data_IF_874275159000
#
_entry.id   IF_874275159000
#
_cell.length_a   1.000
_cell.length_b   1.000
_cell.length_c   1.000
_cell.angle_alpha   90.00
_cell.angle_beta   90.00
_cell.angle_gamma   90.00
#
_symmetry.space_group_name_H-M   'P 1'
#
loop_
_entity.id
_entity.type
_entity.pdbx_description
1 polymer ?
#
# COMPACT_ATOMS: atom_id res chain seq x y z
N UNK A 1 1.85 68.53 17.06
CA UNK A 1 2.46 67.72 16.14
C UNK A 1 2.89 66.52 16.75
N UNK A 2 1.87 65.67 16.29
CA UNK A 2 1.82 64.17 17.29
C UNK A 2 2.29 63.18 16.51
N UNK A 3 3.28 62.48 16.85
CA UNK A 3 4.30 61.37 15.91
C UNK A 3 3.12 60.12 16.14
N UNK A 4 2.58 59.52 15.47
CA UNK A 4 1.44 58.11 15.23
C UNK A 4 2.76 57.17 15.00
N UNK A 5 3.30 56.22 15.86
CA UNK A 5 4.10 55.32 15.33
C UNK A 5 3.34 54.04 15.42
N UNK A 6 3.20 53.83 13.67
CA UNK A 6 2.44 52.85 13.41
C UNK A 6 3.18 51.43 13.73
N UNK A 7 2.91 50.02 14.44
CA UNK A 7 3.81 49.26 15.06
C UNK A 7 3.04 48.69 13.78
N UNK A 8 3.89 47.88 13.32
CA UNK A 8 3.98 46.41 11.70
C UNK A 8 3.71 45.62 12.76
N UNK A 9 2.67 44.80 13.35
CA UNK A 9 2.93 43.80 13.92
C UNK A 9 2.91 42.73 12.67
N UNK A 10 4.09 41.99 12.63
CA UNK A 10 4.49 41.12 11.50
C UNK A 10 4.18 40.08 12.17
N UNK A 11 3.11 39.50 11.98
CA UNK A 11 2.66 38.47 12.25
C UNK A 11 3.56 37.17 11.47
N UNK A 12 4.34 36.45 11.69
CA UNK A 12 5.04 35.33 11.33
C UNK A 12 4.01 34.39 11.63
N UNK A 13 3.18 33.85 10.32
CA UNK A 13 3.04 32.74 10.57
C UNK A 13 3.93 31.67 10.23
N UNK A 14 4.42 31.40 10.48
CA UNK A 14 5.60 30.08 11.00
C UNK A 14 4.32 28.80 10.62
N UNK A 15 4.00 28.93 9.17
CA UNK A 15 3.45 27.57 8.50
C UNK A 15 4.57 26.59 8.91
N UNK A 16 4.27 25.69 9.65
CA UNK A 16 5.11 24.50 10.31
C UNK A 16 4.88 23.62 8.85
N UNK A 17 5.42 24.15 8.02
CA UNK A 17 5.58 22.94 6.61
C UNK A 17 6.83 21.86 7.25
N UNK A 18 5.87 20.82 8.13
CA UNK A 18 6.54 19.88 8.77
C UNK A 18 6.65 19.16 7.18
N UNK A 19 7.66 19.20 6.51
CA UNK A 19 7.86 18.08 5.20
C UNK A 19 7.28 16.67 5.70
N UNK A 20 6.39 16.58 5.43
CA UNK A 20 5.59 15.13 5.27
C UNK A 20 6.35 14.24 4.63
N UNK A 21 7.45 13.54 5.39
CA UNK A 21 8.47 12.88 4.60
C UNK A 21 7.21 11.75 4.10
N UNK A 22 7.49 11.46 2.72
CA UNK A 22 6.41 10.67 2.44
C UNK A 22 6.47 9.15 2.86
N UNK A 23 5.83 8.80 3.28
CA UNK A 23 5.80 7.72 4.20
C UNK A 23 6.31 6.57 3.07
N UNK A 24 7.43 5.76 4.04
CA UNK A 24 7.55 4.52 3.02
C UNK A 24 7.04 3.10 3.90
N UNK A 25 6.20 2.47 2.34
CA UNK A 25 5.50 1.19 2.52
C UNK A 25 6.20 0.08 2.22
N UNK A 26 6.57 -0.96 3.59
CA UNK A 26 6.97 -2.38 2.94
C UNK A 26 5.74 -2.98 3.00
N UNK A 27 5.95 -3.84 2.13
CA UNK A 27 5.41 -4.82 1.22
C UNK A 27 5.76 -6.31 1.50
N UNK A 28 5.44 -7.25 2.23
CA UNK A 28 5.94 -8.96 2.85
C UNK A 28 4.92 -9.65 2.70
N UNK A 29 5.32 -10.54 1.28
CA UNK A 29 4.70 -11.79 1.22
C UNK A 29 5.15 -12.85 1.64
N UNK A 30 4.03 -12.99 1.70
CA UNK A 30 4.33 -14.80 2.97
C UNK A 30 3.20 -15.56 2.52
N UNK A 31 4.01 -16.51 1.69
CA UNK A 31 3.18 -18.26 1.36
C UNK A 31 2.85 -19.49 2.27
N UNK A 32 1.94 -19.29 2.49
CA UNK A 32 1.74 -21.02 3.75
C UNK A 32 1.11 -22.07 3.20
N UNK A 33 0.76 -23.18 3.37
CA UNK A 33 0.03 -24.56 3.30
C UNK A 33 -1.44 -24.23 3.22
N UNK A 34 -2.51 -24.56 2.27
CA UNK A 34 -3.48 -23.98 2.83
C UNK A 34 -3.97 -24.89 3.98
N UNK A 35 -3.96 -25.98 4.47
CA UNK A 35 -4.34 -26.64 5.88
C UNK A 35 -3.46 -25.68 6.95
N UNK A 36 -2.55 -24.92 7.02
CA UNK A 36 -2.43 -23.70 7.71
C UNK A 36 -3.19 -22.39 7.61
N UNK A 37 -3.62 -21.99 6.94
CA UNK A 37 -4.31 -20.72 6.65
C UNK A 37 -5.21 -20.18 7.43
N UNK A 38 -6.37 -21.00 8.59
CA UNK A 38 -6.69 -20.66 9.29
C UNK A 38 -6.06 -20.65 10.71
N UNK A 39 -5.29 -21.42 11.26
CA UNK A 39 -4.37 -20.97 11.94
C UNK A 39 -2.81 -20.16 12.23
N UNK A 40 -2.87 -19.56 10.71
CA UNK A 40 -1.76 -18.19 10.44
C UNK A 40 -2.76 -16.59 10.41
N UNK A 41 -4.13 -17.11 10.09
CA UNK A 41 -4.81 -15.50 10.21
C UNK A 41 -5.16 -15.49 11.60
N UNK A 42 -5.40 -16.82 12.58
CA UNK A 42 -5.68 -16.51 14.28
C UNK A 42 -4.33 -15.83 15.03
N UNK A 43 -3.71 -16.52 14.69
CA UNK A 43 -2.34 -16.27 15.18
C UNK A 43 -1.66 -14.47 14.79
N UNK A 44 -2.45 -14.07 13.68
CA UNK A 44 -2.07 -12.58 13.00
C UNK A 44 -3.12 -12.06 14.14
N UNK A 45 -4.54 -12.28 13.70
CA UNK A 45 -5.16 -11.07 14.53
C UNK A 45 -5.08 -11.50 15.90
N UNK A 46 -4.76 -12.33 16.38
CA UNK A 46 -4.61 -12.41 18.15
C UNK A 46 -3.29 -11.65 18.72
N UNK A 47 -2.02 -12.01 17.76
CA UNK A 47 -0.75 -11.42 18.54
C UNK A 47 -0.54 -10.61 17.74
N UNK A 48 -0.15 -10.62 16.18
CA UNK A 48 0.72 -9.60 15.57
C UNK A 48 0.08 -8.40 15.39
N UNK A 49 -1.55 -8.30 15.06
CA UNK A 49 -2.35 -7.15 15.11
C UNK A 49 -2.11 -6.40 16.15
N UNK A 50 -2.33 -6.85 17.22
CA UNK A 50 -2.06 -6.09 18.38
C UNK A 50 -0.93 -5.35 18.62
N UNK A 51 0.44 -5.98 18.12
CA UNK A 51 1.97 -5.59 18.70
C UNK A 51 1.71 -4.81 17.65
N UNK A 52 1.26 -4.66 16.46
CA UNK A 52 1.35 -3.48 15.03
C UNK A 52 0.42 -2.20 15.41
N UNK A 53 -1.10 -2.62 16.30
CA UNK A 53 -1.42 -1.46 17.42
C UNK A 53 -0.70 -0.70 18.32
N UNK A 54 0.01 -1.46 19.26
CA UNK A 54 0.84 -0.94 20.24
C UNK A 54 1.89 0.28 19.62
N UNK A 55 2.53 -0.34 18.15
CA UNK A 55 3.23 0.40 17.87
C UNK A 55 2.60 1.61 16.78
N UNK A 56 1.57 1.47 16.30
CA UNK A 56 0.43 2.60 16.15
C UNK A 56 0.88 4.12 16.57
N UNK A 57 0.00 3.30 17.93
CA UNK A 57 -0.13 4.06 19.46
C UNK A 57 0.97 4.60 19.99
N UNK A 58 1.85 4.09 19.71
CA UNK A 58 3.46 5.14 20.35
C UNK A 58 3.61 5.76 19.17
N UNK A 59 2.90 5.87 17.67
CA UNK A 59 3.73 6.72 16.87
C UNK A 59 4.55 6.04 16.05
N UNK A 60 5.48 5.13 16.32
CA UNK A 60 6.47 4.49 15.39
C UNK A 60 5.90 3.65 14.55
N UNK A 61 4.76 3.14 13.89
CA UNK A 61 3.95 3.40 12.77
C UNK A 61 2.89 4.18 12.43
N UNK A 62 2.59 4.06 11.10
CA UNK A 62 1.15 4.76 11.16
C UNK A 62 -0.02 4.28 10.70
N UNK A 63 0.14 2.19 10.00
CA UNK A 63 -0.55 1.59 9.59
C UNK A 63 -0.21 -0.09 9.40
N UNK A 64 -0.88 -1.17 9.45
CA UNK A 64 -0.91 -2.28 9.16
C UNK A 64 -1.52 -2.90 8.38
N UNK A 65 -1.88 -4.04 7.22
CA UNK A 65 -2.44 -3.94 6.84
C UNK A 65 -1.96 -5.73 6.54
N UNK A 66 -3.19 -6.85 6.78
CA UNK A 66 -3.21 -7.86 5.90
C UNK A 66 -4.00 -8.55 4.77
N UNK A 67 -3.95 -8.46 3.98
CA UNK A 67 -4.21 -8.89 2.54
C UNK A 67 -4.48 -10.49 2.34
N UNK A 68 -5.24 -10.98 1.94
CA UNK A 68 -5.26 -12.29 1.17
C UNK A 68 -5.50 -12.03 -0.19
N UNK A 69 -4.15 -12.86 -1.15
CA UNK A 69 -3.72 -12.81 -2.54
C UNK A 69 -5.22 -13.86 -2.86
N UNK A 70 -6.25 -13.53 -4.06
CA UNK A 70 -7.87 -14.06 -4.26
C UNK A 70 -7.38 -14.85 -5.65
N UNK A 71 -6.73 -14.21 -6.13
CA UNK A 71 -6.33 -14.77 -7.97
C UNK A 71 -5.54 -16.05 -7.72
N UNK A 72 -5.01 -16.01 -6.96
CA UNK A 72 -3.94 -17.88 -7.06
C UNK A 72 -4.83 -18.94 -8.17
N UNK A 73 -3.48 -19.44 -8.38
CA UNK A 73 -4.04 -20.53 -9.28
C UNK A 73 -4.93 -21.87 -8.95
N UNK A 74 -6.12 -22.06 -9.20
CA UNK A 74 -6.77 -22.85 -8.93
C UNK A 74 -5.90 -24.34 -8.49
N UNK A 75 -6.25 -25.02 -7.62
CA UNK A 75 -5.11 -26.32 -7.28
C UNK A 75 -3.64 -26.13 -6.16
N UNK A 76 -3.64 -24.52 -6.40
CA UNK A 76 -2.31 -24.86 -5.82
C UNK A 76 -2.23 -24.90 -4.49
N UNK A 77 -1.57 -25.46 -3.44
CA UNK A 77 -1.33 -26.11 -2.27
C UNK A 77 -1.12 -25.21 -1.32
N UNK A 78 -1.25 -24.16 -1.73
CA UNK A 78 -0.69 -22.90 -0.84
C UNK A 78 -1.57 -21.73 -1.03
N UNK A 79 -1.42 -20.42 0.03
CA UNK A 79 -2.01 -19.26 0.11
C UNK A 79 -1.07 -18.17 0.54
N UNK A 80 -0.95 -17.26 -0.31
CA UNK A 80 -0.34 -16.10 0.02
C UNK A 80 -0.99 -14.62 0.55
N UNK A 81 -0.68 -13.97 1.53
CA UNK A 81 -0.93 -12.92 2.14
C UNK A 81 -0.14 -12.14 1.65
N UNK A 82 -0.52 -11.07 1.84
CA UNK A 82 0.60 -9.70 1.72
C UNK A 82 0.30 -8.66 2.73
N UNK A 83 1.15 -8.54 3.67
CA UNK A 83 1.40 -7.33 4.86
C UNK A 83 1.70 -6.52 3.99
N UNK A 84 1.07 -4.83 4.81
CA UNK A 84 1.76 -3.86 4.48
C UNK A 84 1.70 -3.25 5.65
N UNK A 85 3.03 -2.78 5.47
CA UNK A 85 3.66 -1.76 6.71
C UNK A 85 3.74 -0.68 6.28
N UNK A 86 3.11 0.26 6.75
CA UNK A 86 3.27 1.81 6.99
C UNK A 86 3.90 2.48 7.83
N UNK A 87 5.04 3.62 7.38
CA UNK A 87 6.15 3.60 8.14
C UNK A 87 6.03 5.32 7.40
N UNK A 88 5.92 6.16 9.26
CA UNK A 88 6.83 7.08 8.94
C UNK A 88 8.34 7.52 7.96
N UNK A 89 8.52 8.66 6.66
CA UNK A 89 9.58 8.53 6.28
C UNK A 89 10.85 8.28 7.11
N UNK A 90 10.83 8.84 8.12
CA UNK A 90 12.26 8.49 9.44
C UNK A 90 12.95 7.39 10.10
N UNK A 91 12.09 6.31 9.30
CA UNK A 91 12.33 4.80 9.75
C UNK A 91 12.09 4.31 10.78
N UNK A 92 12.73 3.12 10.95
CA UNK A 92 11.88 1.97 12.32
C UNK A 92 12.27 2.10 13.56
N UNK A 93 11.45 1.93 14.45
CA UNK A 93 11.50 2.39 16.13
C UNK A 93 11.30 0.92 16.43
N UNK A 94 11.88 0.39 16.54
CA UNK A 94 12.01 -1.49 17.28
C UNK A 94 11.96 -0.89 19.14
N UNK A 95 10.76 -0.28 19.96
CA UNK A 95 10.28 -0.31 21.09
C UNK A 95 9.99 -2.01 21.09
N UNK A 96 10.16 -2.23 22.62
CA UNK A 96 9.87 -3.98 23.14
C UNK A 96 8.59 -3.28 23.55
N UNK A 97 7.22 -4.79 22.91
CA UNK A 97 6.27 -4.65 23.06
C UNK A 97 5.88 -4.38 24.86
N UNK A 98 4.62 -4.20 25.34
CA UNK A 98 4.20 -4.02 26.70
C UNK A 98 3.53 -4.66 26.95
N UNK A 99 2.61 -5.18 25.99
CA UNK A 99 1.63 -6.41 25.62
C UNK A 99 2.07 -7.73 25.85
N UNK A 100 3.14 -7.79 25.12
CA UNK A 100 3.51 -9.33 25.33
C UNK A 100 4.99 -9.59 25.75
N UNK A 101 5.54 -10.77 26.54
CA UNK A 101 6.62 -10.83 27.30
C UNK A 101 8.04 -10.80 26.12
N UNK A 102 8.83 -10.78 25.97
CA UNK A 102 9.91 -11.22 24.64
C UNK A 102 9.96 -13.10 24.46
N UNK A 103 9.56 -13.78 25.41
CA UNK A 103 9.76 -15.20 25.51
C UNK A 103 7.91 -15.45 24.59
N UNK A 104 6.54 -15.16 25.19
CA UNK A 104 5.83 -15.18 24.32
C UNK A 104 5.56 -14.60 22.57
N UNK A 105 6.77 -13.34 22.35
CA UNK A 105 7.04 -12.90 21.27
C UNK A 105 7.97 -13.80 20.27
N UNK A 106 8.88 -14.72 21.08
CA UNK A 106 9.77 -15.96 20.33
C UNK A 106 8.91 -17.07 19.94
N UNK A 107 8.09 -17.52 21.11
CA UNK A 107 7.38 -18.63 20.73
C UNK A 107 6.39 -18.73 19.26
N UNK A 108 5.55 -17.32 19.57
CA UNK A 108 4.64 -17.17 18.89
C UNK A 108 5.44 -16.83 17.05
N UNK A 109 7.11 -16.41 17.15
CA UNK A 109 7.46 -15.93 15.89
C UNK A 109 8.35 -17.42 15.28
N UNK A 110 8.41 -18.28 16.45
CA UNK A 110 8.79 -19.62 15.66
C UNK A 110 7.45 -20.65 15.27
N UNK A 111 6.68 -20.40 15.62
CA UNK A 111 5.18 -21.08 15.64
C UNK A 111 5.08 -20.25 14.74
N UNK A 112 4.99 -19.04 13.80
CA UNK A 112 5.16 -18.75 12.24
C UNK A 112 5.95 -18.99 11.34
N UNK A 113 7.09 -19.13 11.72
CA UNK A 113 7.92 -19.75 11.01
C UNK A 113 8.02 -21.01 10.62
N UNK A 114 7.46 -21.77 11.24
CA UNK A 114 7.60 -23.65 11.18
C UNK A 114 6.19 -23.25 9.90
N UNK A 115 5.46 -22.15 9.86
CA UNK A 115 3.92 -22.04 9.05
C UNK A 115 4.38 -21.60 7.17
N UNK A 116 5.36 -21.03 7.25
CA UNK A 116 5.86 -20.38 6.01
C UNK A 116 6.59 -20.96 5.39
N UNK A 117 6.26 -21.01 3.73
CA UNK A 117 6.76 -22.05 3.05
C UNK A 117 7.53 -21.24 1.91
N UNK A 118 7.39 -19.95 1.83
CA UNK A 118 7.65 -18.59 1.26
C UNK A 118 7.54 -17.38 1.41
N UNK A 119 8.37 -16.64 1.19
CA UNK A 119 8.77 -14.95 1.70
C UNK A 119 9.34 -14.13 -0.27
N UNK A 120 8.58 -12.84 0.35
CA UNK A 120 9.46 -11.99 -0.54
C UNK A 120 9.27 -10.65 0.01
N UNK A 121 10.09 -9.51 -0.70
CA UNK A 121 9.47 -8.40 0.24
C UNK A 121 9.59 -6.85 -0.58
N UNK A 122 9.02 -5.67 -0.86
CA UNK A 122 9.44 -4.57 -1.62
C UNK A 122 9.07 -3.78 -0.33
N UNK A 123 10.05 -3.07 -0.74
CA UNK A 123 10.13 -1.74 -0.17
C UNK A 123 10.12 -0.27 -1.16
N UNK A 124 8.68 0.38 -0.64
CA UNK A 124 7.87 1.31 -1.96
C UNK A 124 8.46 2.96 -0.95
N UNK A 125 8.20 3.49 -2.36
CA UNK A 125 7.55 5.12 -1.83
C UNK A 125 7.18 5.73 -2.60
N UNK A 126 6.13 6.05 -1.54
CA UNK A 126 4.06 6.13 -2.08
C UNK A 126 4.45 7.79 -3.38
N UNK A 127 3.84 7.74 -3.84
CA UNK A 127 4.28 9.12 -4.83
C UNK A 127 2.71 9.50 -4.69
N UNK A 128 1.79 9.25 -4.44
CA UNK A 128 0.21 9.70 -4.48
C UNK A 128 -0.11 8.87 -4.26
N UNK A 129 -1.31 9.70 -3.85
CA UNK A 129 -2.85 8.94 -3.03
C UNK A 129 -3.92 9.98 -3.21
N UNK A 130 -5.34 9.18 -3.46
CA UNK A 130 -6.19 10.61 -4.11
C UNK A 130 -7.58 8.97 -2.99
N UNK A 131 -8.22 9.42 -2.56
CA UNK A 131 -9.47 8.40 -1.67
C UNK A 131 -9.30 8.00 -0.60
N UNK A 132 -7.97 8.11 0.05
CA UNK A 132 -7.73 7.38 1.17
C UNK A 132 -7.48 8.56 2.06
N UNK A 133 -7.57 8.89 3.51
CA UNK A 133 -7.46 9.27 4.40
C UNK A 133 -5.80 8.87 5.05
N UNK A 134 -5.41 9.64 5.55
CA UNK A 134 -4.43 9.19 6.83
C UNK A 134 -5.92 8.57 8.06
N UNK A 135 -5.04 7.92 8.83
CA UNK A 135 -5.62 7.00 9.75
C UNK A 135 -7.09 6.37 9.15
N UNK A 136 -7.52 6.02 7.78
CA UNK A 136 -8.57 5.63 7.65
C UNK A 136 -8.12 3.96 7.77
N UNK A 137 -9.11 3.22 7.65
CA UNK A 137 -9.21 1.94 7.74
C UNK A 137 -9.23 1.51 6.15
N UNK A 138 -8.27 0.53 5.76
CA UNK A 138 -8.36 0.63 4.17
C UNK A 138 -10.38 -0.40 3.43
N UNK A 139 -10.27 -0.20 2.39
CA UNK A 139 -11.37 -0.38 1.86
C UNK A 139 -11.33 -2.01 1.90
N UNK A 140 -12.10 -3.33 1.89
CA UNK A 140 -12.57 -4.61 1.55
C UNK A 140 -11.51 -5.18 0.47
N UNK A 141 -11.50 -4.63 -0.40
CA UNK A 141 -10.61 -5.26 -1.98
C UNK A 141 -9.20 -4.14 -2.33
N UNK A 142 -8.30 -4.85 -2.16
CA UNK A 142 -7.18 -4.14 -3.43
C UNK A 142 -7.07 -4.98 -4.34
N UNK A 143 -6.92 -4.47 -5.37
CA UNK A 143 -6.19 -4.52 -6.59
C UNK A 143 -4.29 -4.22 -6.82
N UNK A 144 -3.67 -4.80 -6.64
CA UNK A 144 -2.36 -4.37 -6.66
C UNK A 144 -1.85 -4.17 -7.97
N UNK A 145 -1.42 -3.52 -9.01
CA UNK A 145 -0.98 -3.49 -10.38
C UNK A 145 0.40 -3.36 -10.50
N UNK A 146 1.05 -4.33 -10.84
CA UNK A 146 2.44 -4.25 -10.87
C UNK A 146 3.27 -3.75 -12.52
N UNK A 147 4.56 -2.78 -12.41
CA UNK A 147 4.42 -1.95 -13.79
C UNK A 147 6.18 -2.71 -13.90
N UNK A 148 6.43 -2.50 -15.12
CA UNK A 148 7.92 -2.38 -15.40
C UNK A 148 7.80 -0.89 -16.68
N UNK A 149 8.48 0.25 -15.91
CA UNK A 149 8.82 1.29 -16.68
C UNK A 149 10.42 1.40 -16.85
N UNK A 150 10.37 2.21 -17.79
CA UNK A 150 11.60 2.98 -18.29
C UNK A 150 12.35 3.51 -17.17
N UNK A 151 13.29 3.32 -16.71
CA UNK A 151 13.94 4.62 -15.66
C UNK A 151 14.11 5.59 -16.35
N UNK A 152 14.61 5.68 -17.80
CA UNK A 152 14.27 7.53 -18.35
C UNK A 152 13.23 7.86 -18.52
N UNK A 153 12.08 7.25 -18.43
CA UNK A 153 10.41 7.68 -18.48
C UNK A 153 10.06 7.52 -16.83
N UNK A 154 10.45 7.15 -15.96
CA UNK A 154 10.09 7.38 -14.66
C UNK A 154 9.22 8.88 -13.93
N UNK A 155 10.29 9.63 -14.22
CA UNK A 155 9.47 11.16 -14.04
C UNK A 155 7.85 10.96 -15.51
N UNK A 156 8.09 11.28 -16.42
CA UNK A 156 6.92 10.99 -17.49
C UNK A 156 5.42 10.39 -16.74
N UNK A 157 5.95 8.73 -16.77
CA UNK A 157 5.18 7.97 -16.22
C UNK A 157 4.56 8.42 -14.58
N UNK A 158 5.14 8.79 -13.49
CA UNK A 158 4.78 9.39 -12.29
C UNK A 158 3.65 10.63 -12.83
N UNK A 159 4.31 12.27 -13.44
CA UNK A 159 3.34 12.78 -13.93
C UNK A 159 2.17 12.73 -14.82
N UNK A 160 1.85 11.16 -15.08
CA UNK A 160 1.00 10.80 -16.28
C UNK A 160 0.18 10.53 -15.08
N UNK A 161 0.49 9.71 -14.11
CA UNK A 161 -0.54 8.75 -13.49
C UNK A 161 -0.95 9.96 -12.38
N UNK A 162 -0.20 10.48 -11.87
CA UNK A 162 -0.91 11.60 -11.15
C UNK A 162 -1.88 12.72 -11.42
N UNK A 163 -1.93 12.85 -12.90
CA UNK A 163 -2.36 13.97 -13.32
C UNK A 163 -3.65 13.64 -14.15
N UNK A 164 -3.57 12.22 -14.24
CA UNK A 164 -4.92 11.56 -14.90
C UNK A 164 -5.10 10.48 -14.30
N UNK A 165 -4.43 9.44 -13.90
CA UNK A 165 -4.79 8.26 -13.42
C UNK A 165 -5.57 8.54 -11.81
N UNK A 166 -4.91 9.31 -11.21
CA UNK A 166 -5.16 9.61 -9.82
C UNK A 166 -6.40 10.09 -9.68
N UNK A 167 -6.27 11.94 -10.49
CA UNK A 167 -7.84 12.91 -10.06
C UNK A 167 -9.09 11.80 -10.22
N UNK A 168 -8.72 10.75 -11.19
CA UNK A 168 -10.10 10.51 -12.00
C UNK A 168 -10.34 8.78 -11.49
N UNK A 169 -9.34 8.72 -10.13
CA UNK A 169 -10.45 7.35 -9.34
C UNK A 169 -11.11 7.01 -9.52
N UNK A 170 -12.11 7.95 -8.86
CA UNK A 170 -13.19 7.47 -8.50
C UNK A 170 -14.51 6.33 -10.14
N UNK A 171 -13.55 6.74 -11.36
CA UNK A 171 -14.27 6.06 -12.63
C UNK A 171 -14.10 5.11 -12.58
N UNK A 172 -15.17 3.59 -12.94
CA UNK A 172 -14.65 2.60 -12.55
C UNK A 172 -15.36 1.77 -11.21
N UNK A 173 -15.51 2.72 -10.39
CA UNK A 173 -16.24 2.11 -9.21
C UNK A 173 -14.89 2.41 -8.05
N UNK A 174 -13.77 2.81 -8.12
CA UNK A 174 -12.79 3.06 -7.05
C UNK A 174 -12.98 3.76 -6.21
N UNK A 175 -12.56 3.06 -4.87
CA UNK A 175 -13.02 4.12 -3.35
C UNK A 175 -11.21 4.74 -3.15
N UNK A 176 -10.32 4.51 -4.26
CA UNK A 176 -9.45 5.33 -3.45
C UNK A 176 -8.45 4.20 -4.86
N UNK A 177 -6.85 4.97 -4.81
CA UNK A 177 -6.05 4.69 -6.04
C UNK A 177 -4.36 5.80 -4.95
N UNK A 178 -3.76 4.54 -5.64
CA UNK A 178 -2.48 5.01 -4.97
C UNK A 178 -1.15 4.68 -6.18
N UNK A 179 -0.19 5.31 -6.36
CA UNK A 179 0.58 5.11 -7.15
C UNK A 179 2.24 4.98 -5.45
N UNK A 180 2.87 4.01 -6.21
CA UNK A 180 4.24 3.97 -5.23
C UNK A 180 5.44 3.45 -6.56
N UNK A 181 6.69 3.79 -6.04
CA UNK A 181 8.09 3.73 -6.77
C UNK A 181 8.52 2.28 -5.66
N UNK A 182 9.10 1.17 -6.48
CA UNK A 182 10.36 0.25 -5.96
C UNK A 182 11.32 0.76 -5.43
N UNK A 183 11.64 1.07 -4.41
CA UNK A 183 12.72 1.51 -3.95
C UNK A 183 13.74 0.26 -3.61
N UNK A 184 13.18 -1.21 -3.08
CA UNK A 184 13.96 -2.21 -2.75
C UNK A 184 13.25 -3.32 -2.81
N UNK A 185 13.72 -4.49 -2.93
CA UNK A 185 12.96 -5.52 -3.07
C UNK A 185 13.96 -7.15 -2.83
N UNK A 186 12.86 -8.24 -2.30
CA UNK A 186 14.17 -9.32 -2.08
C UNK A 186 12.92 -10.33 -2.53
N UNK A 187 13.11 -11.78 -3.29
CA UNK A 187 12.22 -12.70 -3.55
C UNK A 187 11.06 -12.34 -4.29
N UNK A 188 11.20 -11.49 -4.67
CA UNK A 188 10.27 -10.81 -5.51
C UNK A 188 9.99 -10.93 -7.36
N UNK A 189 10.02 -10.12 -8.38
CA UNK A 189 9.60 -10.23 -9.36
C UNK A 189 11.31 -8.83 -9.70
N UNK A 190 12.41 -8.94 -10.52
CA UNK A 190 13.45 -7.78 -10.79
C UNK A 190 13.24 -6.86 -11.34
N UNK A 191 11.90 -6.57 -12.33
CA UNK A 191 11.68 -5.81 -13.35
C UNK A 191 10.62 -4.92 -12.97
N UNK A 192 10.42 -5.04 -12.15
CA UNK A 192 8.94 -4.27 -11.77
C UNK A 192 8.94 -3.10 -11.00
N UNK A 193 9.26 -2.17 -11.25
CA UNK A 193 9.49 -0.69 -10.32
C UNK A 193 8.84 0.21 -10.30
N UNK A 194 7.20 -0.41 -10.32
CA UNK A 194 5.77 0.79 -10.21
C UNK A 194 5.10 -0.04 -9.81
N UNK A 195 4.44 0.18 -8.57
CA UNK A 195 2.83 -0.15 -8.26
C UNK A 195 2.05 0.88 -8.21
N UNK A 196 0.36 0.41 -8.68
CA UNK A 196 -0.59 0.76 -8.95
C UNK A 196 -1.26 0.56 -7.58
N UNK A 197 -2.29 1.08 -7.04
CA UNK A 197 -3.15 0.32 -6.12
C UNK A 197 -4.63 1.21 -6.24
N UNK A 198 -5.32 0.30 -6.73
CA UNK A 198 -7.13 0.57 -6.47
C UNK A 198 -7.57 -0.44 -5.42
N UNK A 199 -8.52 0.60 -4.96
CA UNK A 199 -9.16 0.05 -3.62
C UNK A 199 -10.66 -0.35 -4.58
N UNK A 200 -11.44 -1.11 -3.58
CA UNK A 200 -12.71 -1.40 -4.07
C UNK A 200 -13.62 -1.81 -2.65
N UNK A 201 -15.23 -1.58 -2.86
CA UNK A 201 -15.51 -2.09 -1.84
C UNK A 201 -16.34 -3.56 -1.87
N UNK A 202 -16.52 -4.30 -2.94
CA UNK A 202 -17.39 -5.58 -3.36
C UNK A 202 -16.13 -6.49 -4.88
N UNK A 203 -16.10 -7.42 -4.57
CA UNK A 203 -15.62 -7.91 -5.42
C UNK A 203 -16.49 -8.23 -7.06
N UNK A 204 -17.31 -7.42 -7.08
CA UNK A 204 -18.30 -7.28 -7.99
C UNK A 204 -18.19 -5.80 -8.55
N UNK A 205 -18.09 -5.27 -7.89
CA UNK A 205 -17.40 -3.37 -8.67
C UNK A 205 -16.37 -3.93 -9.25
N UNK A 206 -14.72 -4.74 -8.67
CA UNK A 206 -13.90 -5.29 -9.23
C UNK A 206 -14.03 -5.82 -10.48
N UNK A 207 -15.07 -6.97 -10.70
CA UNK A 207 -15.59 -8.17 -12.01
C UNK A 207 -16.11 -6.74 -13.30
N UNK A 208 -17.25 -5.88 -12.63
CA UNK A 208 -17.77 -5.20 -13.22
C UNK A 208 -16.95 -4.01 -13.95
N UNK A 209 -16.00 -3.69 -13.55
CA UNK A 209 -14.50 -2.73 -13.87
C UNK A 209 -13.94 -3.16 -14.67
N UNK A 210 -13.66 -4.19 -15.19
CA UNK A 210 -12.63 -5.06 -15.14
C UNK A 210 -13.36 -5.95 -16.59
N UNK A 211 -14.80 -6.14 -16.35
CA UNK A 211 -15.27 -7.15 -17.74
C UNK A 211 -15.80 -5.76 -18.68
N UNK A 212 -16.28 -5.11 -18.01
CA UNK A 212 -17.43 -3.78 -19.25
C UNK A 212 -15.98 -3.46 -20.54
N UNK A 213 -16.89 -3.72 -21.32
CA UNK A 213 -16.27 -3.24 -22.73
C UNK A 213 -16.10 -1.74 -23.32
N UNK A 214 -15.15 -1.31 -22.73
CA UNK A 214 -15.45 0.41 -22.83
C UNK A 214 -15.36 0.85 -24.26
N UNK A 215 -16.01 1.92 -25.06
CA UNK A 215 -15.72 2.37 -26.39
C UNK A 215 -15.11 3.85 -25.51
N UNK A 216 -13.49 3.76 -26.12
CA UNK A 216 -12.92 5.02 -26.36
C UNK A 216 -13.45 5.84 -27.32
N UNK A 217 -13.52 7.04 -27.04
CA UNK A 217 -13.39 8.37 -27.88
C UNK A 217 -11.23 8.05 -28.32
N UNK A 218 -11.90 9.11 -29.44
CA UNK A 218 -10.30 8.95 -29.94
C UNK A 218 -9.21 9.70 -29.02
N UNK A 219 -9.55 10.80 -28.09
CA UNK A 219 -8.70 11.80 -26.97
C UNK A 219 -8.33 10.10 -25.93
N UNK A 220 -9.10 9.30 -25.44
CA UNK A 220 -8.73 8.22 -24.59
C UNK A 220 -8.18 6.93 -25.21
N UNK A 221 -8.32 7.22 -26.32
CA UNK A 221 -7.27 6.30 -26.66
C UNK A 221 -6.28 6.65 -27.18
N UNK A 222 -5.66 7.60 -27.85
CA UNK A 222 -4.90 8.43 -27.55
C UNK A 222 -3.71 8.95 -26.49
N UNK A 223 -4.61 8.86 -25.07
CA UNK A 223 -3.92 8.55 -23.92
C UNK A 223 -3.61 6.86 -23.61
N UNK A 224 -4.61 6.46 -23.95
CA UNK A 224 -4.44 4.59 -23.35
C UNK A 224 -2.39 4.50 -24.06
N UNK A 225 -2.33 4.68 -25.19
CA UNK A 225 -1.32 4.45 -26.24
C UNK A 225 -0.27 4.86 -25.74
N UNK A 226 -0.86 6.17 -25.17
CA UNK A 226 0.87 6.76 -24.07
C UNK A 226 1.04 6.05 -23.16
N UNK A 227 -0.09 5.54 -22.27
CA UNK A 227 0.63 4.90 -21.18
C UNK A 227 1.09 3.87 -21.50
N UNK A 228 0.48 3.07 -23.07
CA UNK A 228 1.36 1.76 -23.02
C UNK A 228 2.61 1.97 -23.35
N UNK A 229 3.20 3.52 -24.14
CA UNK A 229 4.55 3.23 -24.20
C UNK A 229 5.59 3.75 -23.40
N UNK A 230 4.65 4.06 -21.37
CA UNK A 230 5.54 4.41 -20.85
C UNK A 230 6.00 3.12 -19.98
N UNK A 231 5.31 2.37 -19.63
CA UNK A 231 4.65 1.03 -18.53
C UNK A 231 4.11 -0.03 -19.36
N UNK A 232 4.98 -1.20 -18.47
CA UNK A 232 4.46 -2.50 -19.10
C UNK A 232 3.44 -3.26 -17.88
N UNK A 233 2.24 -3.69 -18.06
CA UNK A 233 1.65 -4.62 -16.92
C UNK A 233 2.06 -5.80 -16.82
N UNK A 234 3.09 -6.12 -15.84
CA UNK A 234 3.40 -7.78 -15.57
C UNK A 234 2.11 -8.36 -15.11
N UNK A 235 1.44 -7.54 -13.99
CA UNK A 235 0.57 -8.56 -13.11
C UNK A 235 -0.41 -7.98 -12.40
N UNK A 236 -1.23 -8.50 -12.27
CA UNK A 236 -2.31 -7.84 -11.15
C UNK A 236 -2.55 -8.83 -10.08
N UNK A 237 -2.92 -8.81 -9.11
CA UNK A 237 -2.78 -9.26 -7.88
C UNK A 237 -4.55 -8.85 -7.21
N UNK A 238 -5.44 -9.65 -7.12
CA UNK A 238 -7.16 -9.53 -6.47
C UNK A 238 -6.75 -9.57 -5.20
N UNK A 239 -7.03 -8.81 -4.29
CA UNK A 239 -7.08 -9.73 -2.74
C UNK A 239 -8.12 -8.40 -2.05
N UNK A 240 -8.58 -9.93 -0.81
CA UNK A 240 -8.97 -9.70 0.22
C UNK A 240 -8.57 -9.16 1.53
N UNK A 241 -9.19 -8.10 1.95
CA UNK A 241 -8.56 -7.90 3.55
C UNK A 241 -9.11 -8.58 4.30
N UNK A 242 -8.05 -9.15 5.22
CA UNK A 242 -7.92 -9.79 6.11
C UNK A 242 -8.29 -9.21 7.59
N UNK A 243 -7.03 -7.97 7.84
CA UNK A 243 -7.18 -7.49 9.18
C UNK A 243 -6.46 -6.09 8.45
N UNK A 244 -7.02 -5.14 9.71
CA UNK A 244 -6.23 -3.70 9.47
C UNK A 244 -6.07 -3.52 10.71
N UNK A 245 -5.15 -2.06 10.90
CA UNK A 245 -4.36 -1.40 11.87
C UNK A 245 -4.04 -0.38 11.99
N UNK A 246 -5.06 0.91 12.58
CA UNK A 246 -4.77 2.44 12.26
C UNK A 246 -4.54 3.18 13.72
#
# INVERSE_FOLDING_TARGET
MKNTILSFLLILFTTNAFSQENPIIYFDYVTVLNTDVEKHIEAEKNVFSKMHKEQIDMGNKIGWDMWQISNNSYGEPTTTFLYVHIQPGSGFSNEPSKIFSEYEIQEHQKQYADRIVKTGNLTLSLKGSYGIKPGQKPFNYLVTNYMVVDPYKSYEYEQMELKSAGPNYAQNGRLGWGLAKVISRFGTDHEVNYLTFDFYKSMDEILNARSTTIKFTKSQMALWRSYDKLRELKNSHIMTLIAAER
#
